data_IF_565897841027
#
_entry.id   IF_565897841027
#
_cell.length_a   1.000
_cell.length_b   1.000
_cell.length_c   1.000
_cell.angle_alpha   90.00
_cell.angle_beta   90.00
_cell.angle_gamma   90.00
#
_symmetry.space_group_name_H-M   'P 1'
#
loop_
_entity.id
_entity.type
_entity.pdbx_description
1 polymer ?
#
# COMPACT_ATOMS: atom_id res chain seq x y z
N UNK A 1 -3.98 24.64 -1.56
CA UNK A 1 -4.06 23.75 -1.67
C UNK A 1 -3.40 22.55 -0.64
N UNK A 2 -3.99 21.55 -0.61
CA UNK A 2 -3.67 20.84 1.21
C UNK A 2 -2.75 20.01 -0.32
N UNK A 3 -1.12 19.43 0.80
CA UNK A 3 -0.46 18.43 0.11
C UNK A 3 -0.83 17.06 0.69
N UNK A 4 -0.99 15.88 0.12
CA UNK A 4 -0.85 14.66 0.32
C UNK A 4 0.50 13.89 0.16
N UNK A 5 0.85 13.56 1.89
CA UNK A 5 1.86 12.88 1.72
C UNK A 5 1.85 11.47 1.23
N UNK A 6 1.91 10.86 0.06
CA UNK A 6 1.55 9.42 0.05
C UNK A 6 2.80 8.44 0.07
N UNK A 7 2.39 7.36 0.79
CA UNK A 7 3.67 6.17 1.24
C UNK A 7 3.29 5.58 -0.58
N UNK A 8 4.22 5.31 -1.44
CA UNK A 8 4.20 5.08 -2.83
C UNK A 8 4.99 4.54 -3.48
N UNK A 9 4.91 2.92 -3.81
CA UNK A 9 5.60 1.47 -4.21
C UNK A 9 5.28 1.61 -5.65
N UNK A 10 5.29 2.31 -6.15
CA UNK A 10 4.21 2.06 -7.96
C UNK A 10 3.18 1.16 -8.23
N UNK A 11 2.78 0.35 -6.62
CA UNK A 11 1.95 -0.67 -6.46
C UNK A 11 -0.01 -0.06 -7.06
N UNK A 12 -0.67 -1.36 -6.40
CA UNK A 12 -1.69 -1.07 -7.50
C UNK A 12 -2.87 -0.07 -6.37
N UNK A 13 -2.61 -0.04 -5.05
CA UNK A 13 -3.64 0.40 -3.99
C UNK A 13 -3.13 2.20 -3.97
N UNK A 14 -1.37 2.38 -3.62
CA UNK A 14 -0.94 3.23 -3.82
C UNK A 14 -1.14 4.12 -5.09
N UNK A 15 -0.85 3.60 -6.32
CA UNK A 15 -0.82 4.30 -7.54
C UNK A 15 -2.69 5.01 -7.57
N UNK A 16 -3.70 3.66 -7.47
CA UNK A 16 -4.91 4.01 -7.38
C UNK A 16 -5.19 5.63 -6.75
N UNK A 17 -4.71 5.60 -5.23
CA UNK A 17 -4.54 6.77 -4.39
C UNK A 17 -4.11 7.84 -5.46
N UNK A 18 -2.96 7.77 -5.89
CA UNK A 18 -2.31 9.13 -5.97
C UNK A 18 -3.11 9.74 -7.44
N UNK A 19 -3.57 8.76 -8.23
CA UNK A 19 -4.75 9.22 -9.32
C UNK A 19 -5.64 9.79 -8.59
N UNK A 20 -6.61 8.94 -7.71
CA UNK A 20 -7.41 9.84 -6.87
C UNK A 20 -7.52 11.48 -6.84
N UNK A 21 -5.94 11.83 -6.33
CA UNK A 21 -5.27 12.66 -5.84
C UNK A 21 -5.47 13.85 -6.89
N UNK A 22 -4.55 13.38 -7.65
CA UNK A 22 -4.48 14.39 -8.63
C UNK A 22 -5.38 14.87 -10.06
N UNK A 23 -6.35 13.58 -10.54
CA UNK A 23 -7.48 13.71 -11.24
C UNK A 23 -9.25 13.92 -10.97
N UNK A 24 -8.73 14.00 -9.80
CA UNK A 24 -10.57 13.78 -8.90
C UNK A 24 -10.05 15.25 -8.16
N UNK A 25 -9.56 14.90 -6.77
CA UNK A 25 -9.22 16.14 -5.94
C UNK A 25 -8.81 16.98 -6.07
N UNK A 26 -8.00 17.09 -7.59
CA UNK A 26 -7.01 18.10 -8.09
C UNK A 26 -6.05 18.99 -7.10
N UNK A 27 -5.59 17.92 -5.66
CA UNK A 27 -4.78 18.59 -5.30
C UNK A 27 -3.32 18.16 -5.19
N UNK A 28 -2.06 18.55 -4.78
CA UNK A 28 -0.90 18.42 -4.70
C UNK A 28 -0.69 17.01 -4.09
N UNK A 29 0.73 16.44 -4.31
CA UNK A 29 0.90 14.99 -3.66
C UNK A 29 2.52 15.06 -3.72
N UNK A 30 2.62 14.61 -2.27
CA UNK A 30 4.75 14.20 -2.33
C UNK A 30 4.32 12.58 -2.12
N UNK A 31 4.98 12.32 -3.31
CA UNK A 31 5.09 10.96 -3.17
C UNK A 31 6.11 10.62 -2.51
N UNK A 32 6.05 9.61 -1.00
CA UNK A 32 7.63 8.87 -0.61
C UNK A 32 7.58 7.55 -0.75
N UNK A 33 8.83 7.24 -1.34
CA UNK A 33 9.40 6.07 -1.41
C UNK A 33 10.33 5.72 -0.41
N UNK A 34 10.08 4.97 0.76
CA UNK A 34 10.75 4.65 1.50
C UNK A 34 11.66 3.06 1.29
N UNK A 35 13.22 3.71 0.99
CA UNK A 35 13.65 2.56 0.40
C UNK A 35 14.14 1.78 1.72
N UNK A 36 14.00 -0.02 0.85
CA UNK A 36 14.56 -1.18 1.50
C UNK A 36 15.74 -2.15 0.45
N UNK A 37 16.56 -1.71 0.94
CA UNK A 37 18.09 -2.28 -0.05
C UNK A 37 17.70 -3.73 -0.06
N UNK A 38 17.32 -4.89 0.99
CA UNK A 38 16.96 -5.77 0.28
C UNK A 38 15.83 -6.33 0.07
N UNK A 39 14.99 -5.38 -0.42
CA UNK A 39 13.85 -5.84 -1.39
C UNK A 39 14.23 -5.86 -2.44
N UNK A 40 13.95 -7.74 -3.21
CA UNK A 40 14.01 -8.22 -4.09
C UNK A 40 13.49 -7.27 -5.32
N UNK A 41 12.55 -6.96 -5.31
CA UNK A 41 11.58 -6.07 -6.34
C UNK A 41 11.88 -4.76 -6.40
N UNK A 42 12.92 -4.08 -5.65
CA UNK A 42 13.88 -2.71 -5.50
C UNK A 42 13.31 -1.77 -7.08
N UNK A 43 14.68 -2.76 -7.95
CA UNK A 43 14.83 -2.17 -9.56
C UNK A 43 13.64 -1.93 -10.36
N UNK A 44 12.88 -2.90 -10.06
CA UNK A 44 11.43 -3.07 -10.65
C UNK A 44 10.09 -1.89 -10.28
N UNK A 45 10.78 -1.96 -8.80
CA UNK A 45 9.02 -1.15 -8.43
C UNK A 45 9.96 0.90 -8.66
N UNK A 46 11.20 1.04 -8.76
CA UNK A 46 12.08 1.87 -9.33
C UNK A 46 11.57 2.27 -10.64
N UNK A 47 11.21 0.98 -11.62
CA UNK A 47 11.37 1.63 -13.14
C UNK A 47 9.87 1.53 -13.10
N UNK A 48 8.64 1.01 -12.00
CA UNK A 48 7.32 0.83 -12.27
C UNK A 48 7.01 2.72 -12.00
N UNK A 49 7.24 3.00 -11.13
CA UNK A 49 7.42 4.45 -10.90
C UNK A 49 7.80 5.30 -11.82
N UNK A 50 8.75 5.37 -12.75
CA UNK A 50 8.40 6.17 -13.60
C UNK A 50 8.18 5.99 -14.58
N UNK A 51 8.01 5.11 -14.90
CA UNK A 51 6.67 4.60 -16.33
C UNK A 51 5.66 5.20 -15.91
N UNK A 52 5.25 5.57 -14.78
CA UNK A 52 3.77 5.68 -14.19
C UNK A 52 3.55 6.94 -14.56
N UNK A 53 4.98 7.89 -14.17
CA UNK A 53 4.83 9.06 -13.71
C UNK A 53 4.98 9.59 -15.17
N UNK A 54 5.78 9.01 -16.50
CA UNK A 54 6.00 9.18 -17.84
C UNK A 54 4.65 9.11 -18.39
N UNK A 55 3.82 7.92 -18.09
CA UNK A 55 2.55 7.88 -18.49
C UNK A 55 0.97 9.06 -18.30
N UNK A 56 1.49 9.60 -16.60
CA UNK A 56 0.76 10.17 -16.64
C UNK A 56 1.23 11.66 -17.07
N UNK A 57 2.53 12.03 -17.35
CA UNK A 57 3.14 13.33 -17.75
C UNK A 57 2.32 13.48 -19.12
N UNK A 58 2.16 12.23 -19.79
CA UNK A 58 1.39 12.18 -21.56
C UNK A 58 0.08 12.57 -21.74
N UNK A 59 -0.48 11.32 -20.57
CA UNK A 59 -1.86 11.50 -20.69
C UNK A 59 -2.44 12.52 -19.89
N UNK A 60 -1.95 13.13 -19.03
CA UNK A 60 -2.71 14.08 -18.09
C UNK A 60 -1.71 15.27 -17.47
N UNK A 61 -0.91 15.70 -18.49
CA UNK A 61 0.17 17.21 -18.03
C UNK A 61 -0.35 18.16 -17.00
N UNK A 62 -1.54 18.33 -17.24
CA UNK A 62 -1.84 19.29 -16.00
C UNK A 62 -1.91 18.78 -14.67
N UNK A 63 -2.01 17.57 -14.60
CA UNK A 63 -2.24 16.71 -13.14
C UNK A 63 -1.05 16.04 -12.90
N UNK A 64 -0.04 16.11 -13.90
CA UNK A 64 1.18 15.61 -13.62
C UNK A 64 1.83 16.62 -12.55
N UNK A 65 1.67 18.33 -12.91
CA UNK A 65 1.92 19.33 -12.22
C UNK A 65 2.41 19.26 -10.89
N UNK A 66 0.61 18.60 -10.52
CA UNK A 66 0.38 18.39 -8.91
C UNK A 66 1.63 17.36 -8.28
N UNK A 67 2.20 16.73 -8.97
CA UNK A 67 2.88 15.75 -8.30
C UNK A 67 4.34 16.02 -8.32
N UNK A 68 4.55 16.44 -7.14
CA UNK A 68 5.51 16.97 -6.43
C UNK A 68 7.00 15.67 -6.16
N UNK A 69 8.68 16.17 -6.48
CA UNK A 69 9.73 15.51 -6.54
C UNK A 69 9.31 14.25 -6.46
N UNK A 70 9.62 12.76 -6.46
CA UNK A 70 9.32 11.57 -5.51
C UNK A 70 10.59 11.80 -4.51
N UNK A 71 10.16 11.55 -3.24
CA UNK A 71 11.09 11.66 -1.85
C UNK A 71 11.76 10.29 -1.82
N UNK A 72 13.09 10.03 -2.14
CA UNK A 72 13.33 8.91 -2.03
C UNK A 72 14.31 8.54 -0.59
N UNK A 73 13.25 8.20 0.66
CA UNK A 73 13.76 8.32 1.66
C UNK A 73 14.69 6.86 2.22
N UNK A 74 16.03 7.12 2.77
CA UNK A 74 16.60 6.39 3.14
C UNK A 74 16.07 5.88 4.53
N UNK A 75 16.36 4.45 5.03
CA UNK A 75 16.24 3.69 5.99
C UNK A 75 17.16 3.99 7.38
N UNK A 76 17.77 5.00 7.38
CA UNK A 76 18.36 5.17 8.57
C UNK A 76 17.81 5.94 9.42
N UNK A 77 17.15 5.39 10.68
CA UNK A 77 16.13 5.70 11.02
C UNK A 77 16.33 5.47 13.07
N UNK A 78 16.22 6.20 13.75
CA UNK A 78 16.23 5.61 15.39
C UNK A 78 14.98 5.40 15.63
N UNK A 79 15.20 4.10 16.56
CA UNK A 79 14.37 3.34 17.16
C UNK A 79 13.64 4.30 18.35
N UNK A 80 12.00 4.56 18.15
CA UNK A 80 11.36 5.21 19.69
C UNK A 80 10.62 3.73 20.12
N UNK A 81 11.47 3.52 21.05
CA UNK A 81 10.84 2.31 21.79
C UNK A 81 9.60 2.17 22.29
N UNK A 82 8.52 2.92 22.48
CA UNK A 82 7.33 2.93 22.72
C UNK A 82 6.77 2.18 21.55
N UNK A 83 6.93 2.91 19.73
CA UNK A 83 6.36 2.60 18.78
C UNK A 83 6.84 0.97 18.43
N UNK A 84 7.30 0.50 19.20
CA UNK A 84 8.72 -0.76 18.48
C UNK A 84 7.27 -1.44 19.74
N UNK A 85 7.37 -1.57 20.79
CA UNK A 85 6.70 -1.70 21.80
C UNK A 85 5.01 -1.86 21.66
N UNK A 86 4.57 -1.13 21.00
CA UNK A 86 2.91 -0.99 20.76
C UNK A 86 3.03 -1.77 19.62
N UNK A 87 4.05 -1.89 18.85
CA UNK A 87 3.80 -2.80 17.63
C UNK A 87 3.98 -4.56 18.01
N UNK A 88 4.82 -4.73 18.86
CA UNK A 88 4.55 -6.37 19.31
C UNK A 88 3.66 -6.34 20.15
N UNK A 89 2.81 -5.50 21.26
CA UNK A 89 1.57 -5.47 21.03
C UNK A 89 0.30 -5.91 20.42
N UNK A 90 0.19 -5.00 19.40
CA UNK A 90 -0.85 -5.33 18.49
C UNK A 90 -0.49 -7.00 17.88
N UNK A 91 0.79 -6.86 17.72
CA UNK A 91 0.91 -7.93 16.75
C UNK A 91 0.83 -9.55 17.26
N UNK A 92 0.12 -9.30 18.71
CA UNK A 92 -0.45 -10.16 19.80
C UNK A 92 -1.84 -11.00 18.81
N UNK A 93 -2.69 -9.60 18.64
CA UNK A 93 -3.83 -9.52 18.09
C UNK A 93 -4.21 -9.98 16.72
N UNK A 94 -3.42 -9.37 15.84
CA UNK A 94 -3.73 -9.37 14.15
C UNK A 94 -2.26 -9.09 13.68
N UNK A 95 -1.89 -10.10 12.63
CA UNK A 95 -0.71 -10.06 11.70
C UNK A 95 -0.22 -9.04 11.52
N UNK A 96 0.51 -7.85 11.83
CA UNK A 96 0.53 -6.52 11.67
C UNK A 96 2.19 -6.51 10.53
N UNK A 97 2.74 -7.83 11.00
CA UNK A 97 3.93 -7.67 10.55
C UNK A 97 5.11 -6.62 10.59
N UNK A 98 6.27 -6.45 10.13
CA UNK A 98 7.21 -5.39 10.46
C UNK A 98 6.89 -3.78 9.81
N UNK A 99 5.92 -3.89 8.51
CA UNK A 99 5.98 -3.15 8.26
C UNK A 99 5.52 -1.16 8.59
N UNK A 100 4.31 -1.53 9.52
CA UNK A 100 3.92 -0.63 10.34
C UNK A 100 4.60 0.08 10.99
N UNK A 101 5.39 -0.85 12.67
CA UNK A 101 6.48 -0.27 12.96
C UNK A 101 7.27 0.29 12.32
N UNK A 102 8.15 0.28 11.45
CA UNK A 102 9.00 0.34 10.21
C UNK A 102 8.54 1.84 10.21
N UNK A 103 7.62 2.10 9.37
CA UNK A 103 6.93 3.22 8.82
C UNK A 103 6.36 4.23 9.52
N UNK A 104 6.29 3.95 10.57
CA UNK A 104 5.74 4.48 12.20
C UNK A 104 7.48 5.29 12.74
N UNK A 105 8.11 4.46 12.93
CA UNK A 105 9.30 4.67 13.06
C UNK A 105 9.66 6.28 11.97
N UNK A 106 9.89 5.38 10.68
CA UNK A 106 10.08 6.47 9.63
C UNK A 106 9.56 8.14 10.11
N UNK A 107 8.03 7.93 9.87
CA UNK A 107 7.30 9.18 10.45
C UNK A 107 7.86 9.93 11.55
N UNK A 108 7.46 9.35 12.63
CA UNK A 108 8.28 10.07 13.81
C UNK A 108 9.60 10.85 13.59
N UNK A 109 10.41 10.16 13.10
CA UNK A 109 11.69 10.40 12.84
C UNK A 109 12.03 11.75 11.95
N UNK A 110 11.11 11.87 11.25
CA UNK A 110 10.51 12.95 10.12
C UNK A 110 9.43 13.88 10.62
N UNK A 111 9.24 13.84 11.44
CA UNK A 111 7.98 14.90 12.06
C UNK A 111 6.67 14.94 11.16
N UNK A 112 6.50 13.63 10.29
CA UNK A 112 5.15 13.25 9.55
C UNK A 112 3.71 12.80 10.39
N UNK A 113 2.68 13.80 10.03
CA UNK A 113 1.63 13.75 10.33
C UNK A 113 0.86 12.95 9.07
N UNK A 114 -0.33 12.19 9.47
CA UNK A 114 -1.49 12.42 8.37
C UNK A 114 -0.66 11.88 6.93
N UNK A 115 0.18 10.50 7.04
CA UNK A 115 0.92 10.02 5.59
C UNK A 115 -0.04 8.90 5.32
N UNK A 116 -0.88 8.91 4.10
CA UNK A 116 -1.26 8.30 3.56
C UNK A 116 -0.58 6.86 3.03
N UNK A 117 -1.24 5.58 4.06
CA UNK A 117 -1.24 4.44 3.75
C UNK A 117 -2.41 3.46 2.89
N UNK A 118 -1.77 3.15 1.80
CA UNK A 118 -3.08 2.11 1.21
C UNK A 118 -2.99 0.93 1.56
N UNK A 119 -4.10 0.47 1.92
CA UNK A 119 -4.33 -0.97 2.12
C UNK A 119 -6.53 -1.03 1.73
N UNK A 120 -6.38 -2.76 0.70
CA UNK A 120 -7.71 -2.83 0.03
C UNK A 120 -7.99 -2.96 1.35
N UNK A 121 -9.66 -3.13 0.71
CA UNK A 121 -10.65 -3.52 1.86
C UNK A 121 -10.21 -5.01 1.89
N UNK A 122 -10.50 -5.46 3.45
CA UNK A 122 -10.64 -7.52 3.51
C UNK A 122 -11.44 -7.22 5.19
N UNK A 123 -12.52 -7.88 4.84
CA UNK A 123 -13.75 -8.15 5.62
C UNK A 123 -13.58 -9.23 6.38
N UNK A 124 -12.37 -9.98 6.25
CA UNK A 124 -12.26 -11.41 7.05
C UNK A 124 -11.59 -11.04 8.35
N UNK A 125 -12.38 -11.46 8.97
CA UNK A 125 -11.97 -10.92 11.03
C UNK A 125 -10.86 -11.12 11.47
N UNK A 126 -9.95 -11.73 10.57
CA UNK A 126 -8.45 -11.87 11.35
C UNK A 126 -7.50 -11.20 10.58
N UNK A 127 -7.97 -10.46 9.22
CA UNK A 127 -7.47 -9.36 8.41
C UNK A 127 -7.20 -7.97 8.85
N UNK A 128 -6.01 -7.56 8.66
CA UNK A 128 -5.83 -6.53 9.52
C UNK A 128 -6.15 -5.18 9.14
N UNK A 129 -6.88 -4.84 7.77
CA UNK A 129 -7.81 -4.10 7.27
C UNK A 129 -8.68 -3.54 8.28
N UNK A 130 -9.71 -5.26 8.55
CA UNK A 130 -10.44 -5.20 9.40
C UNK A 130 -10.10 -4.46 10.77
N UNK A 131 -8.97 -5.10 11.28
CA UNK A 131 -8.57 -4.94 12.94
C UNK A 131 -8.74 -3.19 12.80
N UNK A 132 -8.10 -2.57 11.85
CA UNK A 132 -7.74 -1.41 11.97
C UNK A 132 -9.13 -0.34 12.27
N UNK A 133 -10.07 -0.82 11.05
CA UNK A 133 -11.10 -0.22 10.30
C UNK A 133 -12.13 -0.42 12.54
N UNK A 134 -11.76 -1.24 13.02
CA UNK A 134 -12.87 -1.36 13.97
C UNK A 134 -12.15 -1.38 15.13
N UNK A 135 -10.49 -1.33 15.63
CA UNK A 135 -10.16 -1.02 16.76
C UNK A 135 -8.94 0.28 16.34
N UNK A 136 -9.62 1.30 15.32
CA UNK A 136 -8.84 2.61 15.13
C UNK A 136 -9.32 3.27 14.70
N UNK A 137 -10.12 3.15 13.34
CA UNK A 137 -10.46 4.25 12.61
C UNK A 137 -12.23 4.54 13.22
N UNK A 138 -12.77 3.23 13.45
CA UNK A 138 -14.13 3.65 14.08
C UNK A 138 -14.25 3.26 15.69
N UNK A 139 -12.93 3.25 16.23
CA UNK A 139 -12.90 3.23 18.25
C UNK A 139 -13.27 4.23 18.71
N UNK A 140 -13.99 3.92 19.74
CA UNK A 140 -14.97 4.35 20.50
C UNK A 140 -13.90 4.86 21.67
N UNK A 141 -12.88 6.05 21.53
CA UNK A 141 -12.20 6.27 22.81
C UNK A 141 -12.51 6.67 23.82
N UNK A 142 -13.72 6.59 23.86
CA UNK A 142 -14.17 6.94 25.63
C UNK A 142 -14.34 5.75 26.31
N UNK A 143 -13.98 4.09 25.65
CA UNK A 143 -14.36 2.96 26.16
C UNK A 143 -13.04 2.85 27.41
N UNK A 144 -13.22 3.03 28.58
CA UNK A 144 -12.55 3.12 29.66
C UNK A 144 -11.73 1.56 29.77
N UNK A 145 -12.60 0.39 29.30
CA UNK A 145 -11.96 -0.94 29.59
C UNK A 145 -10.92 -0.99 28.19
N UNK A 146 -10.86 -1.00 27.36
CA UNK A 146 -10.08 -0.69 25.95
C UNK A 146 -9.27 0.18 26.13
N UNK A 147 -9.22 1.60 26.83
CA UNK A 147 -8.18 2.23 26.50
C UNK A 147 -6.45 2.01 26.42
N UNK A 148 -5.71 0.96 27.41
CA UNK A 148 -4.88 0.71 27.21
C UNK A 148 -4.64 0.34 26.18
N UNK A 149 -5.34 -0.81 25.29
CA UNK A 149 -5.31 -1.28 23.66
C UNK A 149 -5.30 -0.09 22.53
N UNK A 150 -6.43 1.01 22.70
CA UNK A 150 -6.37 1.97 22.07
C UNK A 150 -5.25 2.65 22.43
N UNK A 151 -4.88 2.75 23.31
CA UNK A 151 -3.52 4.12 23.47
C UNK A 151 -2.08 3.43 22.57
N UNK A 152 -2.16 2.19 22.53
CA UNK A 152 -0.97 0.85 22.28
C UNK A 152 -1.42 1.12 20.44
N UNK A 153 -2.73 1.19 20.33
CA UNK A 153 -2.89 1.24 18.29
C UNK A 153 -2.64 2.31 18.09
N UNK A 154 -3.21 4.08 18.78
CA UNK A 154 -2.77 5.17 18.54
C UNK A 154 -0.94 5.47 17.97
N UNK A 155 -0.73 5.08 19.41
CA UNK A 155 0.80 4.97 19.14
C UNK A 155 1.54 4.74 17.55
N UNK A 156 1.06 3.76 17.21
CA UNK A 156 1.51 2.99 15.98
C UNK A 156 0.80 4.10 14.72
N UNK A 157 -0.44 3.86 14.87
CA UNK A 157 -1.10 4.50 13.45
C UNK A 157 -1.61 5.97 13.65
N UNK A 158 -1.14 7.00 14.47
CA UNK A 158 -1.42 8.40 14.58
C UNK A 158 -0.60 8.99 13.24
N UNK A 159 0.59 8.34 12.56
CA UNK A 159 0.84 9.06 11.93
C UNK A 159 -0.01 8.42 11.00
N UNK A 160 -0.52 8.04 10.05
CA UNK A 160 -1.22 7.30 9.16
C UNK A 160 -2.76 7.82 8.95
N UNK A 161 -3.27 7.86 7.58
CA UNK A 161 -4.88 7.77 6.80
C UNK A 161 -4.81 6.52 6.30
N UNK A 162 -5.76 5.93 5.82
CA UNK A 162 -6.25 4.86 5.23
C UNK A 162 -7.23 5.47 3.95
N UNK A 163 -6.84 6.42 3.49
CA UNK A 163 -7.89 6.64 2.12
C UNK A 163 -8.94 5.72 1.06
N UNK A 164 -8.19 4.40 0.84
CA UNK A 164 -8.56 3.38 0.45
C UNK A 164 -8.85 2.59 0.90
N UNK A 165 -8.99 2.38 2.18
CA UNK A 165 -9.54 0.55 3.47
C UNK A 165 -10.64 0.09 2.93
N UNK A 166 -11.73 0.82 2.36
CA UNK A 166 -13.16 1.00 2.28
C UNK A 166 -13.48 0.39 0.86
N UNK A 167 -12.00 0.30 -0.09
CA UNK A 167 -12.57 -0.20 -1.65
C UNK A 167 -11.63 -1.35 -1.57
N UNK A 168 -11.95 -2.26 -2.09
CA UNK A 168 -11.19 -3.88 -2.83
C UNK A 168 -11.06 -3.39 -4.04
N UNK A 169 -9.68 -4.41 -4.20
CA UNK A 169 -9.06 -4.09 -5.77
C UNK A 169 -10.06 -4.17 -6.59
N UNK A 170 -11.24 -4.60 -6.70
CA UNK A 170 -12.04 -4.85 -7.87
C UNK A 170 -12.72 -3.62 -7.59
N UNK A 171 -13.18 -2.99 -6.75
CA UNK A 171 -13.63 -1.39 -6.63
C UNK A 171 -12.96 -0.67 -7.13
N UNK A 172 -11.34 -0.52 -7.19
CA UNK A 172 -10.79 0.06 -7.70
C UNK A 172 -10.20 -0.14 -9.39
N UNK A 173 -10.29 -0.95 -9.24
CA UNK A 173 -10.47 -1.94 -11.27
C UNK A 173 -11.71 -0.94 -11.93
N UNK A 174 -13.03 -1.30 -11.24
CA UNK A 174 -14.22 -0.96 -11.96
C UNK A 174 -14.30 0.68 -12.04
N UNK A 175 -13.54 1.40 -10.86
CA UNK A 175 -13.50 2.75 -10.56
C UNK A 175 -12.78 3.23 -12.13
N UNK A 176 -11.19 2.92 -11.82
CA UNK A 176 -10.10 2.80 -12.90
C UNK A 176 -10.82 2.88 -14.78
N UNK A 177 -11.47 1.68 -14.50
CA UNK A 177 -12.72 1.18 -16.27
C UNK A 177 -13.35 2.53 -16.14
N UNK A 178 -14.27 3.22 -15.45
CA UNK A 178 -14.93 4.03 -15.55
C UNK A 178 -14.09 5.60 -16.04
N UNK A 179 -13.09 5.83 -14.88
CA UNK A 179 -12.05 6.84 -15.10
C UNK A 179 -11.33 6.85 -16.59
N UNK A 180 -11.25 5.78 -17.53
CA UNK A 180 -9.89 5.80 -17.91
C UNK A 180 -8.68 5.61 -17.68
N UNK A 181 -8.73 5.01 -16.40
CA UNK A 181 -7.47 5.25 -16.04
C UNK A 181 -6.14 3.61 -16.39
N UNK A 182 -7.01 2.81 -16.59
CA UNK A 182 -6.66 1.63 -17.27
C UNK A 182 -5.09 1.49 -17.68
N UNK A 183 -4.74 2.30 -18.83
CA UNK A 183 -3.41 2.89 -19.57
C UNK A 183 -2.24 2.65 -18.02
N UNK A 184 -2.55 3.31 -17.10
CA UNK A 184 -1.69 3.73 -16.00
C UNK A 184 -1.61 2.80 -15.14
N UNK A 185 -2.96 2.41 -14.55
CA UNK A 185 -2.65 1.53 -13.55
C UNK A 185 -2.28 -0.18 -14.24
N UNK A 186 -2.08 -0.64 -15.13
CA UNK A 186 -2.01 -1.83 -15.31
C UNK A 186 -0.23 -1.60 -15.66
N UNK A 187 0.48 -0.60 -15.47
CA UNK A 187 1.89 -0.08 -14.97
C UNK A 187 2.24 -0.71 -13.77
N UNK A 188 1.21 -0.89 -13.16
CA UNK A 188 1.52 -1.39 -11.52
C UNK A 188 1.87 -2.45 -11.21
N UNK A 189 3.33 -2.23 -10.29
CA UNK A 189 3.81 -3.52 -9.47
C UNK A 189 3.07 -4.31 -8.33
N UNK A 190 3.65 -5.63 -8.14
CA UNK A 190 3.41 -6.19 -6.91
C UNK A 190 3.93 -7.44 -6.61
N UNK A 191 4.46 -8.19 -7.42
CA UNK A 191 5.37 -9.14 -7.48
C UNK A 191 6.65 -9.11 -6.56
N UNK A 192 6.74 -9.66 -5.56
CA UNK A 192 8.20 -10.09 -4.81
C UNK A 192 9.18 -10.72 -5.08
N UNK A 193 9.38 -11.23 -6.49
CA UNK A 193 10.23 -12.43 -6.73
C UNK A 193 10.54 -12.16 -8.52
N UNK A 194 10.37 -10.89 -9.29
CA UNK A 194 10.48 -10.83 -10.17
C UNK A 194 11.41 -11.90 -10.89
N UNK A 195 11.16 -12.56 -12.44
CA UNK A 195 11.92 -13.16 -13.13
C UNK A 195 11.97 -12.74 -14.65
N UNK A 196 13.29 -12.28 -15.22
CA UNK A 196 13.36 -11.13 -16.45
C UNK A 196 12.15 -9.98 -16.70
N UNK A 197 12.38 -9.11 -15.44
CA UNK A 197 11.10 -8.38 -15.08
C UNK A 197 9.58 -8.88 -15.57
N UNK A 198 8.94 -9.71 -15.20
CA UNK A 198 7.53 -10.23 -14.94
C UNK A 198 7.64 -10.91 -13.94
N UNK A 199 5.75 -10.71 -13.46
CA UNK A 199 5.30 -11.27 -12.65
C UNK A 199 5.76 -13.19 -12.32
N UNK A 200 6.28 -13.62 -11.12
CA UNK A 200 6.81 -14.59 -11.09
C UNK A 200 5.30 -15.63 -11.49
N UNK A 201 4.32 -15.50 -10.97
CA UNK A 201 3.27 -16.37 -10.53
C UNK A 201 3.14 -16.95 -9.30
N UNK A 202 3.68 -17.32 -8.90
CA UNK A 202 4.05 -17.82 -7.38
C UNK A 202 4.63 -17.56 -6.24
N UNK A 203 4.50 -16.28 -5.93
CA UNK A 203 5.37 -15.93 -4.65
C UNK A 203 3.38 -15.37 -4.16
N UNK A 204 4.04 -14.77 -2.71
CA UNK A 204 2.53 -14.83 -1.95
C UNK A 204 1.64 -13.51 -2.82
N UNK A 205 1.93 -12.32 -3.34
CA UNK A 205 1.44 -11.39 -3.99
C UNK A 205 0.44 -12.32 -5.41
N UNK A 206 1.71 -12.61 -5.77
CA UNK A 206 1.30 -13.47 -7.47
C UNK A 206 0.00 -14.64 -6.86
N UNK A 207 -0.21 -15.33 -5.79
CA UNK A 207 -0.66 -16.25 -5.36
C UNK A 207 -2.23 -15.16 -4.77
N UNK A 208 -2.36 -13.93 -4.50
CA UNK A 208 -2.88 -13.22 -3.42
C UNK A 208 -3.97 -12.45 -5.11
N UNK A 209 -3.05 -12.02 -5.81
CA UNK A 209 -4.28 -11.68 -6.79
C UNK A 209 -4.20 -12.37 -7.46
N UNK A 210 -4.21 -13.71 -8.13
CA UNK A 210 -5.34 -14.44 -8.34
C UNK A 210 -7.08 -14.87 -7.82
N UNK A 211 -6.26 -15.06 -5.98
CA UNK A 211 -7.45 -15.48 -5.42
C UNK A 211 -8.14 -14.21 -5.40
N UNK A 212 -7.95 -13.00 -5.31
CA UNK A 212 -8.88 -11.77 -5.91
C UNK A 212 -9.28 -11.26 -7.12
N UNK A 213 -9.33 -12.35 -8.27
CA UNK A 213 -9.34 -12.81 -9.65
C UNK A 213 -8.94 -11.40 -10.12
N UNK A 214 -7.67 -10.82 -10.30
CA UNK A 214 -6.88 -10.07 -10.78
C UNK A 214 -5.69 -10.84 -11.00
N UNK A 215 -5.75 -11.78 -11.84
CA UNK A 215 -4.96 -12.53 -12.11
C UNK A 215 -4.18 -12.39 -13.35
N UNK A 216 -5.30 -11.61 -14.31
CA UNK A 216 -4.85 -11.01 -15.72
C UNK A 216 -3.42 -10.07 -15.52
N UNK A 217 -2.91 -10.02 -14.63
CA UNK A 217 -1.81 -8.94 -13.72
C UNK A 217 -1.04 -9.67 -13.75
N UNK A 218 -0.82 -11.01 -14.66
CA UNK A 218 0.57 -11.86 -14.63
C UNK A 218 0.25 -12.75 -16.08
N UNK A 219 1.73 -12.92 -16.82
CA UNK A 219 1.49 -13.73 -17.88
C UNK A 219 1.31 -14.46 -18.07
N UNK A 220 0.33 -15.28 -18.77
CA UNK A 220 -0.39 -16.24 -19.09
C UNK A 220 0.55 -17.37 -18.55
N UNK A 221 1.30 -17.81 -19.12
CA UNK A 221 2.35 -18.84 -18.66
C UNK A 221 2.75 -19.15 -17.16
N UNK A 222 3.13 -17.70 -17.02
CA UNK A 222 3.51 -18.03 -15.24
C UNK A 222 2.32 -18.15 -14.36
N UNK A 223 0.72 -17.00 -14.71
CA UNK A 223 -0.34 -17.38 -14.29
C UNK A 223 -1.14 -19.14 -14.39
N UNK A 224 -0.40 -19.51 -14.83
CA UNK A 224 -0.85 -21.01 -15.04
C UNK A 224 -0.23 -21.95 -13.60
N UNK A 225 1.12 -22.14 -13.34
CA UNK A 225 2.40 -21.94 -12.45
C UNK A 225 1.36 -21.87 -10.75
N UNK A 226 0.83 -20.63 -11.47
CA UNK A 226 0.27 -19.68 -9.67
C UNK A 226 -1.33 -20.56 -9.72
N UNK A 227 -1.84 -21.07 -10.56
CA UNK A 227 -3.08 -22.10 -10.10
C UNK A 227 -3.51 -23.28 -10.27
N UNK A 228 -2.02 -23.79 -10.52
CA UNK A 228 -1.18 -25.17 -10.01
C UNK A 228 -0.89 -25.44 -8.71
N UNK A 229 -0.61 -24.03 -8.40
CA UNK A 229 0.13 -24.23 -6.66
C UNK A 229 -1.02 -24.27 -5.98
N UNK A 230 -1.92 -23.46 -6.26
CA UNK A 230 -3.33 -22.86 -5.75
C UNK A 230 -3.79 -24.59 -5.46
N UNK A 231 -4.14 -25.26 -6.49
CA UNK A 231 -5.06 -26.24 -6.66
C UNK A 231 -3.78 -27.76 -5.84
N UNK A 232 -2.49 -27.73 -6.09
CA UNK A 232 -1.84 -29.08 -5.06
C UNK A 232 -2.03 -28.07 -3.78
N UNK A 233 -2.21 -27.14 -2.85
CA UNK A 233 -2.28 -26.61 -2.11
C UNK A 233 -3.67 -26.70 -1.17
N UNK A 234 -4.64 -27.10 -1.93
CA UNK A 234 -5.96 -27.96 -1.44
C UNK A 234 -6.05 -29.15 -1.32
N UNK A 235 -5.27 -30.09 -1.96
CA UNK A 235 -4.89 -31.65 -1.63
C UNK A 235 -3.86 -31.42 -0.19
#
# INVERSE_FOLDING_TARGET
>A
MTTHNLLWTSGWDSTFRLLQIILVEKENVQPIYVIDQTRKSLKVELEGIKKILNEIKELHPEAYKLILPVWYAEDDITINKEIKESSVYINSFVKLGSQYSWLAQFCHNYNLNNVEICNDKNLKADSLTNFLITNYIKADYTDIENREKYNKIDTVFKYFSFPVSTLSKRDMLAIAKEKKWENIMFLTWFCHKPRKNKACGKCNPCINVIKKDMGFRIPVFNRMKGYLKIYLSRK
#
